data_IF_003991494345
#
_entry.id   IF_003991494345
#
_cell.length_a   1.000
_cell.length_b   1.000
_cell.length_c   1.000
_cell.angle_alpha   90.00
_cell.angle_beta   90.00
_cell.angle_gamma   90.00
#
_symmetry.space_group_name_H-M   'P 1'
#
loop_
_entity.id
_entity.type
_entity.pdbx_description
1 polymer ?
#
# COMPACT_ATOMS: atom_id res chain seq x y z
N UNK A 1 14.68 -20.72 17.92
CA UNK A 1 13.10 -20.56 17.37
C UNK A 1 13.79 -18.79 16.77
N UNK A 2 13.23 -19.44 15.26
CA UNK A 2 13.54 -18.26 14.22
C UNK A 2 12.21 -17.37 14.68
N UNK A 3 12.50 -15.79 13.76
CA UNK A 3 11.78 -14.91 13.94
C UNK A 3 10.26 -15.12 13.39
N UNK A 4 10.20 -16.06 12.25
CA UNK A 4 9.18 -16.33 11.42
C UNK A 4 8.14 -17.08 12.75
N UNK A 5 8.95 -18.13 13.18
CA UNK A 5 8.66 -19.39 14.34
C UNK A 5 7.59 -18.47 15.12
N UNK A 6 8.48 -17.56 15.44
CA UNK A 6 8.26 -16.63 17.09
C UNK A 6 6.52 -15.84 16.41
N UNK A 7 6.76 -15.08 15.39
CA UNK A 7 5.37 -13.68 14.69
C UNK A 7 4.26 -15.25 14.49
N UNK A 8 4.67 -16.36 13.75
CA UNK A 8 3.48 -17.18 13.88
C UNK A 8 2.53 -17.69 14.86
N UNK A 9 3.75 -18.14 15.95
CA UNK A 9 3.33 -18.44 17.38
C UNK A 9 2.30 -17.54 18.04
N UNK A 10 2.62 -16.47 18.21
CA UNK A 10 2.03 -15.66 18.48
C UNK A 10 0.75 -15.05 17.88
N UNK A 11 0.77 -15.01 15.99
CA UNK A 11 -0.70 -14.83 15.53
C UNK A 11 -1.38 -16.03 16.00
N UNK A 12 -1.21 -17.20 16.03
CA UNK A 12 -1.90 -18.51 16.67
C UNK A 12 -2.50 -18.88 17.95
N UNK A 13 -1.70 -17.15 18.57
CA UNK A 13 -1.97 -16.73 20.37
C UNK A 13 -0.95 -18.24 21.55
N UNK A 14 -0.43 -18.98 20.73
CA UNK A 14 0.53 -19.90 21.28
C UNK A 14 2.14 -19.29 21.71
N UNK A 15 1.98 -17.53 21.68
CA UNK A 15 3.42 -17.03 22.01
C UNK A 15 3.71 -16.19 23.14
N UNK A 16 4.58 -15.71 23.32
CA UNK A 16 4.86 -15.14 24.26
C UNK A 16 3.71 -13.81 24.98
N UNK A 17 3.54 -13.15 25.81
CA UNK A 17 2.65 -11.97 26.19
C UNK A 17 3.00 -10.59 25.85
N UNK A 18 4.37 -10.42 25.39
CA UNK A 18 4.55 -9.54 25.58
C UNK A 18 4.78 -9.14 23.94
N UNK A 19 4.17 -8.04 23.89
CA UNK A 19 4.29 -7.55 22.11
C UNK A 19 5.63 -7.58 21.37
N UNK A 20 5.25 -8.07 20.05
CA UNK A 20 6.48 -7.87 19.11
C UNK A 20 6.54 -6.79 17.94
N UNK A 21 7.36 -6.00 18.16
CA UNK A 21 7.03 -4.62 16.91
C UNK A 21 7.72 -5.06 15.54
N UNK A 22 6.19 -5.19 14.98
CA UNK A 22 6.10 -5.41 13.41
C UNK A 22 6.36 -4.13 12.51
N UNK A 23 7.43 -3.11 12.29
CA UNK A 23 7.19 -1.73 11.43
C UNK A 23 6.95 -2.44 9.58
N UNK A 24 5.62 -1.94 9.43
CA UNK A 24 5.24 -1.89 7.73
C UNK A 24 6.50 -1.11 7.43
N UNK A 25 7.26 -1.06 6.54
CA UNK A 25 8.66 -0.57 6.50
C UNK A 25 8.04 -0.33 4.62
N UNK A 26 7.23 -1.04 3.90
CA UNK A 26 7.01 -0.88 2.35
C UNK A 26 6.20 0.32 2.11
N UNK A 27 5.66 1.37 2.15
CA UNK A 27 5.46 2.87 2.07
C UNK A 27 7.10 3.63 1.70
N UNK A 28 7.57 3.49 3.28
CA UNK A 28 8.80 4.29 3.58
C UNK A 28 10.12 3.85 2.37
N UNK A 29 9.94 2.49 2.42
CA UNK A 29 11.11 2.12 1.44
C UNK A 29 10.97 2.36 0.00
N UNK A 30 9.20 2.20 -0.64
CA UNK A 30 9.20 2.27 -1.80
C UNK A 30 8.79 4.01 -2.43
N UNK A 31 9.37 5.04 -1.63
CA UNK A 31 9.01 5.94 -1.39
C UNK A 31 10.62 6.69 -1.66
N UNK A 32 11.50 6.01 -0.75
CA UNK A 32 12.89 6.55 -0.61
C UNK A 32 13.50 5.63 -2.05
N UNK A 33 13.03 4.75 -2.26
CA UNK A 33 13.81 4.32 -3.30
C UNK A 33 13.67 4.85 -4.96
N UNK A 34 12.13 5.05 -4.94
CA UNK A 34 11.93 6.40 -5.85
C UNK A 34 12.61 7.30 -6.08
N UNK A 35 12.39 8.07 -4.76
CA UNK A 35 12.93 9.33 -4.90
C UNK A 35 14.41 9.44 -4.85
N UNK A 36 15.75 8.36 -4.82
CA UNK A 36 16.44 8.09 -4.77
C UNK A 36 16.81 9.01 -3.52
N UNK A 37 16.37 8.53 -2.03
CA UNK A 37 16.59 8.96 -0.79
C UNK A 37 17.28 7.85 0.03
N UNK A 38 17.08 7.04 -0.30
CA UNK A 38 18.06 5.67 0.58
C UNK A 38 19.38 6.03 1.12
N UNK A 39 19.33 6.05 2.58
CA UNK A 39 20.64 6.07 3.03
C UNK A 39 21.81 5.55 2.02
N UNK A 40 23.18 6.03 1.63
CA UNK A 40 24.27 5.34 1.38
C UNK A 40 24.42 3.62 1.02
N UNK A 41 24.50 3.66 2.95
CA UNK A 41 24.76 1.95 2.99
C UNK A 41 23.34 1.05 2.38
N UNK A 42 22.87 1.91 2.11
CA UNK A 42 20.88 0.86 1.85
C UNK A 42 20.83 0.92 0.40
N UNK A 43 21.26 1.87 -0.24
CA UNK A 43 20.99 1.99 -1.65
C UNK A 43 20.99 0.73 -2.45
N UNK A 44 21.69 -0.51 -2.17
CA UNK A 44 21.84 -1.68 -2.83
C UNK A 44 20.99 -2.74 -1.94
N UNK A 45 20.52 -2.71 -1.17
CA UNK A 45 19.76 -3.41 -0.10
C UNK A 45 18.22 -3.46 -0.42
N UNK A 46 17.75 -4.61 -0.22
CA UNK A 46 16.28 -4.70 -0.21
C UNK A 46 15.44 -4.78 0.97
N UNK A 47 14.14 -4.50 0.59
CA UNK A 47 13.41 -4.04 2.23
C UNK A 47 13.51 -5.15 3.12
N UNK A 48 13.88 -6.52 2.93
CA UNK A 48 14.06 -7.43 3.96
C UNK A 48 15.64 -7.13 4.19
N UNK A 49 16.24 -6.85 3.79
CA UNK A 49 18.00 -6.86 4.01
C UNK A 49 17.69 -5.15 4.97
N UNK A 50 17.30 -4.17 4.72
CA UNK A 50 16.91 -3.29 5.42
C UNK A 50 16.54 -3.65 6.83
N UNK A 51 15.52 -4.29 7.00
CA UNK A 51 14.69 -4.65 8.28
C UNK A 51 16.37 -5.62 9.32
N UNK A 52 16.86 -6.64 8.86
CA UNK A 52 17.97 -7.36 9.11
C UNK A 52 19.04 -6.16 9.73
N UNK A 53 19.03 -5.85 8.98
CA UNK A 53 20.22 -4.41 9.49
C UNK A 53 19.67 -3.75 10.31
N UNK A 54 18.59 -3.27 10.94
CA UNK A 54 17.60 -2.46 11.68
C UNK A 54 17.43 -3.38 13.15
N UNK A 55 17.65 -4.67 12.96
CA UNK A 55 17.12 -5.71 13.83
C UNK A 55 16.19 -5.71 14.20
N UNK A 56 15.19 -5.54 13.08
CA UNK A 56 13.57 -5.59 13.14
C UNK A 56 12.93 -6.53 12.24
N UNK A 57 12.37 -7.30 12.61
CA UNK A 57 11.73 -8.52 11.89
C UNK A 57 10.94 -7.75 10.58
N UNK A 58 10.57 -8.79 9.37
CA UNK A 58 10.40 -7.79 8.42
C UNK A 58 8.59 -8.90 8.28
N UNK A 59 7.92 -7.56 8.08
CA UNK A 59 6.99 -7.50 7.54
C UNK A 59 6.51 -7.30 6.27
N UNK A 60 6.26 -7.82 5.38
CA UNK A 60 5.56 -7.24 3.83
C UNK A 60 4.38 -7.83 3.66
N UNK A 61 3.78 -6.64 4.10
CA UNK A 61 2.15 -6.84 3.12
C UNK A 61 2.32 -7.09 1.60
N UNK A 62 1.40 -7.56 1.46
CA UNK A 62 1.00 -8.37 -0.43
C UNK A 62 -0.49 -7.90 -0.49
N UNK A 63 -0.64 -7.85 -2.15
CA UNK A 63 -2.29 -7.66 -2.50
C UNK A 63 -1.82 -8.56 -3.79
N UNK A 64 -2.66 -9.70 -3.07
CA UNK A 64 -2.94 -10.85 -4.16
C UNK A 64 -4.18 -10.75 -5.03
N UNK A 65 -4.66 -9.10 -5.25
CA UNK A 65 -5.90 -8.59 -5.93
C UNK A 65 -5.69 -7.43 -6.25
N UNK A 66 -6.14 -7.16 -7.64
CA UNK A 66 -6.19 -5.71 -8.23
C UNK A 66 -7.56 -5.60 -8.19
N UNK A 67 -8.05 -4.01 -8.43
CA UNK A 67 -9.21 -3.82 -8.47
C UNK A 67 -9.73 -3.36 -9.87
N UNK A 68 -10.54 -3.46 -10.52
CA UNK A 68 -11.06 -2.98 -12.07
C UNK A 68 -12.40 -2.59 -11.41
N UNK A 69 -12.50 -1.15 -12.34
CA UNK A 69 -13.83 -0.51 -12.31
C UNK A 69 -14.33 -0.96 -14.03
N UNK A 70 -15.67 -1.21 -13.54
CA UNK A 70 -15.99 -1.55 -14.97
C UNK A 70 -17.57 -0.60 -15.29
N UNK A 71 -17.84 -0.10 -16.64
CA UNK A 71 -19.59 0.53 -16.72
C UNK A 71 -18.95 2.15 -16.08
N UNK A 72 -18.07 2.25 -15.32
CA UNK A 72 -18.27 4.51 -15.10
C UNK A 72 -16.46 4.52 -16.16
N UNK A 73 -17.07 5.96 -16.26
CA UNK A 73 -15.77 6.58 -16.69
C UNK A 73 -14.75 7.15 -15.96
N UNK A 74 -13.86 6.47 -15.70
CA UNK A 74 -12.53 7.37 -14.70
C UNK A 74 -11.38 8.16 -15.24
N UNK A 75 -11.40 9.62 -15.77
CA UNK A 75 -10.31 10.52 -15.68
C UNK A 75 -9.36 10.89 -15.24
N UNK A 76 -8.06 10.34 -15.14
CA UNK A 76 -7.74 11.12 -14.41
C UNK A 76 -6.47 12.04 -15.31
N UNK A 77 -6.42 13.66 -14.52
CA UNK A 77 -5.31 14.38 -15.60
C UNK A 77 -4.78 14.81 -14.76
N UNK A 78 -3.25 14.63 -14.79
CA UNK A 78 -2.12 15.27 -13.61
C UNK A 78 -1.51 16.26 -14.57
N UNK A 79 -0.67 16.96 -14.27
CA UNK A 79 0.35 17.63 -14.48
C UNK A 79 1.22 17.91 -13.19
N UNK A 80 2.20 18.63 -13.77
CA UNK A 80 3.55 19.46 -12.68
C UNK A 80 3.04 19.32 -11.15
N UNK A 81 1.61 20.31 -10.82
CA UNK A 81 1.05 20.94 -9.87
C UNK A 81 -0.21 20.10 -9.24
N UNK A 82 -0.55 19.50 -10.44
CA UNK A 82 -1.88 18.92 -10.12
C UNK A 82 -2.46 17.49 -10.64
N UNK A 83 -2.83 16.50 -9.76
CA UNK A 83 -3.71 15.31 -10.18
C UNK A 83 -5.24 15.88 -9.51
N UNK A 84 -5.94 15.29 -10.86
CA UNK A 84 -7.16 15.46 -10.39
C UNK A 84 -7.69 13.85 -11.15
N UNK A 85 -8.75 12.72 -10.43
CA UNK A 85 -9.75 11.98 -10.93
C UNK A 85 -11.03 11.95 -11.21
N UNK A 86 -11.67 12.34 -11.87
CA UNK A 86 -13.14 12.17 -12.36
C UNK A 86 -13.90 11.15 -12.12
N UNK A 87 -14.57 10.70 -11.91
CA UNK A 87 -15.28 9.43 -12.04
C UNK A 87 -16.77 10.15 -12.31
N UNK A 88 -17.02 9.98 -13.60
CA UNK A 88 -18.61 9.87 -14.00
C UNK A 88 -19.21 8.91 -13.64
N UNK A 89 -20.66 8.85 -12.81
CA UNK A 89 -21.39 8.02 -12.56
C UNK A 89 -22.95 8.11 -13.02
N UNK A 90 -24.20 7.84 -12.75
CA UNK A 90 -25.46 8.22 -13.05
C UNK A 90 -25.32 9.29 -12.44
N UNK A 91 -25.37 8.91 -10.91
CA UNK A 91 -25.88 9.77 -9.48
C UNK A 91 -25.25 10.92 -9.33
N UNK A 92 -23.88 11.02 -10.19
CA UNK A 92 -23.25 12.34 -10.46
C UNK A 92 -21.68 12.21 -10.31
N UNK A 93 -21.09 13.43 -10.83
CA UNK A 93 -19.63 13.49 -10.34
C UNK A 93 -18.89 13.58 -9.40
N UNK A 94 -18.19 12.43 -9.01
CA UNK A 94 -16.91 12.59 -7.85
C UNK A 94 -15.30 12.91 -8.72
N UNK A 95 -15.23 13.93 -7.51
CA UNK A 95 -13.81 14.61 -7.76
C UNK A 95 -12.85 14.35 -6.86
N UNK A 96 -11.60 14.08 -6.53
CA UNK A 96 -10.65 13.70 -5.67
C UNK A 96 -9.65 14.50 -6.75
N UNK A 97 -8.72 15.65 -5.84
CA UNK A 97 -7.79 16.52 -6.10
C UNK A 97 -6.94 16.21 -4.89
N UNK A 98 -5.65 16.23 -5.95
CA UNK A 98 -4.24 16.45 -5.14
C UNK A 98 -2.98 17.85 -5.76
N UNK A 99 -2.44 18.20 -4.80
CA UNK A 99 -1.58 19.29 -5.00
C UNK A 99 0.19 18.73 -4.61
N UNK A 100 1.00 19.04 -5.69
CA UNK A 100 1.99 18.51 -5.61
C UNK A 100 2.57 19.64 -3.93
N UNK A 101 2.93 18.83 -2.97
CA UNK A 101 3.54 19.11 -1.54
C UNK A 101 5.17 19.27 -1.67
N UNK A 102 5.69 20.29 -0.98
CA UNK A 102 6.74 21.10 -0.77
C UNK A 102 7.67 19.50 -0.26
N UNK A 103 7.50 18.51 -0.13
CA UNK A 103 8.14 17.35 0.47
C UNK A 103 8.37 16.88 -0.97
N UNK A 104 7.76 17.11 -2.10
CA UNK A 104 8.02 16.39 -3.44
C UNK A 104 6.86 15.16 -3.61
N UNK A 105 5.31 14.90 -2.48
CA UNK A 105 4.98 14.36 -2.69
C UNK A 105 3.48 14.59 -3.22
N UNK A 106 2.57 13.89 -3.57
CA UNK A 106 1.25 14.13 -3.61
C UNK A 106 0.45 14.65 -2.20
N UNK A 107 -0.03 15.01 -2.09
CA UNK A 107 -0.91 15.70 -0.85
C UNK A 107 -2.62 15.91 -1.55
N UNK A 108 -3.72 15.11 -0.76
CA UNK A 108 -4.97 15.14 -1.41
C UNK A 108 -5.36 16.20 -0.75
N UNK A 109 -6.07 17.43 -1.66
CA UNK A 109 -6.73 18.45 -1.11
C UNK A 109 -8.10 18.36 -1.38
N UNK A 110 -8.53 17.40 -2.10
CA UNK A 110 -9.86 17.13 -2.07
C UNK A 110 -9.96 15.55 -2.42
N UNK A 111 -11.16 15.44 -1.14
CA UNK A 111 -11.96 13.98 -1.83
C UNK A 111 -13.10 13.70 -2.45
N UNK A 112 -13.31 12.41 -2.86
CA UNK A 112 -14.25 12.44 -3.99
C UNK A 112 -15.58 12.42 -3.48
N UNK A 113 -15.82 11.93 -1.76
CA UNK A 113 -16.80 12.33 -0.75
C UNK A 113 -16.91 13.49 -0.50
N UNK A 114 -17.61 14.24 0.20
CA UNK A 114 -17.63 15.70 0.56
C UNK A 114 -19.34 15.71 1.82
N UNK A 115 -20.09 15.19 1.27
CA UNK A 115 -21.20 15.38 2.11
C UNK A 115 -22.35 14.35 1.56
N UNK A 116 -23.36 13.86 2.27
CA UNK A 116 -24.14 12.91 1.72
C UNK A 116 -24.88 13.17 0.25
N UNK A 117 -24.81 13.83 -0.04
CA UNK A 117 -25.47 14.04 -1.68
C UNK A 117 -24.44 12.66 -2.25
N UNK A 118 -23.17 12.80 -2.46
CA UNK A 118 -22.36 12.27 -2.82
C UNK A 118 -22.12 10.69 -2.81
N UNK A 119 -23.27 10.02 -1.60
CA UNK A 119 -23.05 8.55 -1.60
C UNK A 119 -23.64 7.63 -2.69
N UNK A 120 -24.63 7.92 -3.07
CA UNK A 120 -25.37 7.53 -4.50
C UNK A 120 -24.44 7.24 -5.56
N UNK A 121 -23.90 8.20 -5.38
CA UNK A 121 -22.20 8.06 -6.68
C UNK A 121 -21.21 6.89 -6.51
N UNK A 122 -20.75 7.25 -5.28
CA UNK A 122 -20.18 6.63 -4.64
C UNK A 122 -20.59 5.04 -4.28
N UNK A 123 -21.71 4.66 -3.71
CA UNK A 123 -22.35 3.17 -4.03
C UNK A 123 -21.95 2.74 -5.73
N UNK A 124 -22.29 3.21 -6.48
CA UNK A 124 -22.64 3.05 -7.76
C UNK A 124 -20.99 2.68 -8.41
N UNK A 125 -20.11 3.70 -7.73
CA UNK A 125 -18.58 3.38 -8.25
C UNK A 125 -18.18 2.02 -7.33
N UNK A 126 -18.13 1.66 -5.93
CA UNK A 126 -17.58 0.51 -5.29
C UNK A 126 -19.14 -0.64 -5.81
N UNK A 127 -20.14 -0.50 -6.54
CA UNK A 127 -20.59 -1.72 -7.03
C UNK A 127 -20.04 -1.97 -8.37
N UNK A 128 -19.56 -1.02 -9.14
CA UNK A 128 -18.99 -1.46 -10.72
C UNK A 128 -17.70 -1.97 -10.32
N UNK A 129 -16.74 -2.34 -8.83
CA UNK A 129 -15.34 -2.68 -8.71
C UNK A 129 -15.62 -4.04 -8.98
N UNK A 130 -14.68 -4.48 -9.59
CA UNK A 130 -14.46 -6.37 -9.36
C UNK A 130 -13.15 -6.45 -8.68
N UNK A 131 -12.95 -7.77 -8.52
CA UNK A 131 -11.89 -7.74 -7.47
C UNK A 131 -11.32 -8.97 -8.31
N UNK A 132 -9.81 -8.76 -9.09
CA UNK A 132 -9.30 -9.64 -9.75
C UNK A 132 -8.02 -10.16 -8.98
N UNK A 133 -7.94 -11.18 -8.90
CA UNK A 133 -6.55 -12.44 -7.98
C UNK A 133 -5.79 -12.08 -9.29
N UNK A 134 -4.36 -11.50 -8.57
CA UNK A 134 -3.32 -11.15 -9.12
C UNK A 134 -2.05 -11.71 -8.31
N UNK A 135 -2.08 -12.81 -7.73
CA UNK A 135 -0.72 -13.08 -6.75
C UNK A 135 0.43 -12.64 -7.20
N UNK A 136 1.20 -12.14 -6.58
CA UNK A 136 2.49 -11.94 -6.35
C UNK A 136 3.38 -12.84 -6.35
N UNK A 137 4.33 -13.23 -7.10
CA UNK A 137 5.25 -14.27 -6.69
C UNK A 137 5.60 -14.55 -5.48
N UNK A 138 4.55 -15.04 -4.54
CA UNK A 138 4.69 -15.59 -3.19
C UNK A 138 5.96 -16.27 -3.06
N UNK A 139 6.76 -17.66 -3.42
CA UNK A 139 7.25 -18.21 -3.45
C UNK A 139 8.82 -17.05 -3.32
N UNK A 140 9.06 -16.57 -4.10
CA UNK A 140 10.33 -15.42 -4.48
C UNK A 140 10.01 -14.54 -3.21
N UNK A 141 9.14 -14.00 -2.78
CA UNK A 141 8.96 -13.12 -1.50
C UNK A 141 9.48 -14.16 -0.36
N UNK A 142 8.56 -15.17 -0.17
CA UNK A 142 9.31 -16.15 0.97
C UNK A 142 10.69 -16.69 0.87
N UNK A 143 11.52 -16.73 -0.21
CA UNK A 143 12.53 -16.34 0.01
C UNK A 143 13.64 -15.77 0.06
N UNK A 144 12.74 -14.46 -0.26
CA UNK A 144 13.65 -13.38 -0.26
C UNK A 144 13.70 -12.96 1.84
N UNK A 145 12.53 -13.02 1.98
CA UNK A 145 12.45 -12.96 3.97
C UNK A 145 13.00 -14.08 4.81
N UNK A 146 12.89 -15.29 3.93
CA UNK A 146 13.03 -16.27 4.64
C UNK A 146 12.64 -16.76 6.10
N UNK A 147 13.72 -16.48 7.18
CA UNK A 147 13.97 -17.10 8.25
C UNK A 147 13.17 -15.59 9.19
N UNK A 148 13.32 -14.68 9.14
CA UNK A 148 13.87 -13.29 9.74
C UNK A 148 12.08 -12.24 9.70
N UNK A 149 11.05 -13.20 8.81
CA UNK A 149 10.20 -12.11 8.89
C UNK A 149 8.62 -13.05 7.97
N UNK A 150 7.91 -12.67 7.88
CA UNK A 150 6.48 -12.93 7.46
C UNK A 150 5.47 -11.74 6.20
N UNK A 151 5.08 -12.72 5.27
CA UNK A 151 4.65 -12.38 4.00
C UNK A 151 2.81 -11.94 4.89
N UNK A 152 1.96 -11.03 4.65
CA UNK A 152 0.87 -10.66 5.18
C UNK A 152 0.05 -10.67 4.18
#
# INVERSE_FOLDING_TARGET
MTTKADILARLAGNGTAAPLFLPDLTLWYAWHTRQHTLPTSWNHLTLPEIGRELGVPTWRAVRPWTVETTDIDIVLTENDQERITRTETSAGTLLARWSFGPDGDWWQTEYPVKDPADLDAVLELVCAQSYLLDPPDIPALEAAIAEHGVIA
#
